data_IF_289678754189
#
_entry.id   IF_289678754189
#
_cell.length_a   1.000
_cell.length_b   1.000
_cell.length_c   1.000
_cell.angle_alpha   90.00
_cell.angle_beta   90.00
_cell.angle_gamma   90.00
#
_symmetry.space_group_name_H-M   'P 1'
#
loop_
_entity.id
_entity.type
_entity.pdbx_description
1 polymer ?
#
# COMPACT_ATOMS: atom_id res chain seq x y z
N UNK A 1 -9.81 -31.56 2.53
CA UNK A 1 -9.26 -30.42 2.28
C UNK A 1 -8.04 -30.34 1.22
N UNK A 2 -8.36 -29.73 0.11
CA UNK A 2 -6.89 -30.02 -0.67
C UNK A 2 -5.52 -29.20 0.32
N UNK A 3 -4.72 -30.21 0.05
CA UNK A 3 -3.56 -29.90 0.69
C UNK A 3 -2.90 -28.95 -0.51
N UNK A 4 -2.71 -27.32 -0.14
CA UNK A 4 -2.41 -26.78 -0.79
C UNK A 4 -0.86 -26.45 -0.44
N UNK A 5 -0.07 -26.82 -1.38
CA UNK A 5 1.28 -27.46 -0.86
C UNK A 5 1.75 -25.21 -0.95
N UNK A 6 1.97 -24.38 -0.30
CA UNK A 6 2.90 -23.74 -0.04
C UNK A 6 3.94 -23.38 -0.88
N UNK A 7 3.65 -23.26 -2.37
CA UNK A 7 5.18 -23.11 -3.17
C UNK A 7 6.43 -22.22 -3.11
N UNK A 8 6.57 -21.51 -2.20
CA UNK A 8 7.41 -20.06 -1.92
C UNK A 8 8.15 -19.73 -2.86
N UNK A 9 8.79 -20.90 -4.06
CA UNK A 9 9.09 -20.38 -5.14
C UNK A 9 8.07 -19.51 -6.28
N UNK A 10 6.85 -19.69 -6.37
CA UNK A 10 6.06 -19.22 -7.04
C UNK A 10 5.24 -18.01 -6.14
N UNK A 11 5.29 -18.17 -4.82
CA UNK A 11 5.21 -16.47 -4.19
C UNK A 11 6.29 -15.50 -4.33
N UNK A 12 7.84 -15.80 -4.70
CA UNK A 12 8.58 -15.29 -4.72
C UNK A 12 8.36 -14.48 -6.53
N UNK A 13 7.99 -15.42 -7.34
CA UNK A 13 7.84 -14.78 -8.90
C UNK A 13 6.85 -14.06 -8.79
N UNK A 14 5.42 -14.05 -7.76
CA UNK A 14 4.33 -13.12 -7.56
C UNK A 14 4.79 -11.69 -7.08
N UNK A 15 5.67 -12.05 -6.38
CA UNK A 15 6.03 -10.71 -5.11
C UNK A 15 6.92 -9.47 -6.11
N UNK A 16 7.96 -10.57 -7.07
CA UNK A 16 9.01 -9.55 -7.72
C UNK A 16 8.08 -9.18 -9.33
N UNK A 17 7.07 -9.77 -9.37
CA UNK A 17 6.37 -9.01 -10.23
C UNK A 17 5.19 -8.10 -10.21
N UNK A 18 4.86 -8.08 -8.58
CA UNK A 18 3.99 -7.10 -8.54
C UNK A 18 5.36 -5.55 -7.82
N UNK A 19 6.45 -5.79 -7.39
CA UNK A 19 7.69 -4.86 -7.76
C UNK A 19 7.94 -4.53 -8.27
N UNK A 20 7.84 -4.87 -9.66
CA UNK A 20 8.62 -4.75 -10.77
C UNK A 20 7.35 -3.58 -11.41
N UNK A 21 6.11 -4.23 -11.35
CA UNK A 21 4.41 -3.76 -11.76
C UNK A 21 4.52 -2.51 -11.25
N UNK A 22 4.83 -2.32 -10.08
CA UNK A 22 5.14 -1.21 -8.72
C UNK A 22 5.99 0.04 -9.65
N UNK A 23 6.96 -0.48 -9.79
CA UNK A 23 7.80 0.41 -9.96
C UNK A 23 7.50 0.84 -11.66
N UNK A 24 7.22 0.22 -12.59
CA UNK A 24 6.91 0.97 -13.78
C UNK A 24 5.55 1.54 -13.30
N UNK A 25 4.73 1.30 -12.68
CA UNK A 25 3.41 2.53 -12.28
C UNK A 25 4.06 3.87 -12.03
N UNK A 26 4.86 4.03 -11.31
CA UNK A 26 5.65 5.37 -11.19
C UNK A 26 6.33 6.13 -12.62
N UNK A 27 6.81 5.45 -13.34
CA UNK A 27 7.46 5.80 -14.85
C UNK A 27 6.34 6.41 -15.70
N UNK A 28 5.22 5.14 -15.84
CA UNK A 28 4.13 6.05 -16.80
C UNK A 28 3.72 6.68 -16.31
N UNK A 29 3.17 7.11 -15.21
CA UNK A 29 2.90 8.18 -14.60
C UNK A 29 3.25 9.58 -14.74
N UNK A 30 4.35 9.51 -14.15
CA UNK A 30 5.86 10.32 -14.89
C UNK A 30 5.45 10.95 -15.89
N UNK A 31 5.33 10.31 -16.66
CA UNK A 31 5.72 10.36 -18.50
C UNK A 31 4.73 11.22 -18.98
N UNK A 32 2.89 10.31 -18.33
CA UNK A 32 1.70 11.18 -19.14
C UNK A 32 1.46 12.64 -18.25
N UNK A 33 1.99 12.90 -17.19
CA UNK A 33 2.23 14.10 -16.06
C UNK A 33 2.77 15.20 -17.00
N UNK A 34 3.96 14.50 -17.35
CA UNK A 34 5.03 15.35 -17.97
C UNK A 34 4.28 15.78 -19.22
N UNK A 35 3.94 15.57 -20.09
CA UNK A 35 3.57 15.89 -21.23
C UNK A 35 1.62 16.46 -20.96
N UNK A 36 1.79 16.72 -19.68
CA UNK A 36 0.14 17.39 -19.91
C UNK A 36 -0.77 17.15 -20.42
N UNK A 37 -1.44 15.53 -20.90
CA UNK A 37 -2.15 15.02 -21.60
C UNK A 37 -3.16 14.98 -20.71
N UNK A 38 -3.33 14.70 -19.62
CA UNK A 38 -4.25 13.90 -18.62
C UNK A 38 -3.77 14.93 -17.01
N UNK A 39 -4.83 15.98 -16.31
CA UNK A 39 -4.71 16.15 -15.08
C UNK A 39 -4.90 14.96 -14.18
N UNK A 40 -3.71 15.19 -12.98
CA UNK A 40 -3.66 14.29 -11.74
C UNK A 40 -4.98 13.71 -11.08
N UNK A 41 -6.01 14.46 -11.28
CA UNK A 41 -7.52 13.97 -10.94
C UNK A 41 -8.20 13.21 -12.23
N UNK A 42 -8.18 13.31 -13.71
CA UNK A 42 -8.30 12.84 -14.58
C UNK A 42 -7.73 10.87 -14.98
N UNK A 43 -6.52 10.83 -14.47
CA UNK A 43 -5.47 10.03 -14.28
C UNK A 43 -6.15 9.11 -13.40
N UNK A 44 -6.03 10.09 -12.37
CA UNK A 44 -6.62 9.19 -11.04
C UNK A 44 -7.89 8.40 -11.56
N UNK A 45 -8.90 8.79 -11.65
CA UNK A 45 -9.87 8.75 -12.20
C UNK A 45 -10.28 7.54 -12.95
N UNK A 46 -9.39 8.08 -14.32
CA UNK A 46 -9.55 6.67 -15.29
C UNK A 46 -8.78 5.29 -14.91
N UNK A 47 -7.93 5.21 -13.88
CA UNK A 47 -7.14 4.21 -13.66
C UNK A 47 -8.02 4.20 -12.84
N UNK A 48 -9.05 4.70 -11.68
CA UNK A 48 -9.67 4.04 -10.67
C UNK A 48 -11.15 3.35 -11.22
N UNK A 49 -11.80 4.05 -12.78
CA UNK A 49 -12.79 3.70 -13.64
C UNK A 49 -12.06 2.26 -14.10
N UNK A 50 -11.02 2.10 -14.82
CA UNK A 50 -10.50 1.07 -15.46
C UNK A 50 -10.67 -0.31 -14.37
N UNK A 51 -10.25 -0.25 -13.23
CA UNK A 51 -9.63 -0.97 -12.48
C UNK A 51 -11.66 -1.34 -11.87
N UNK A 52 -11.88 -0.82 -11.78
CA UNK A 52 -13.60 -1.26 -11.41
C UNK A 52 -14.41 -1.65 -12.29
N UNK A 53 -13.99 -1.58 -13.64
CA UNK A 53 -14.45 -2.12 -14.77
C UNK A 53 -14.35 -3.64 -14.88
N UNK A 54 -12.88 -3.40 -15.22
CA UNK A 54 -11.66 -4.92 -14.77
C UNK A 54 -12.00 -5.83 -14.13
N UNK A 55 -12.10 -5.73 -12.64
CA UNK A 55 -11.95 -6.31 -11.33
C UNK A 55 -13.56 -6.83 -11.07
N UNK A 56 -14.77 -5.59 -11.75
CA UNK A 56 -15.98 -6.07 -11.72
C UNK A 56 -16.77 -7.25 -12.60
N UNK A 57 -16.34 -6.76 -13.85
CA UNK A 57 -16.66 -8.14 -15.36
C UNK A 57 -15.57 -9.56 -14.55
N UNK A 58 -14.38 -8.80 -13.98
CA UNK A 58 -13.98 -10.62 -13.15
C UNK A 58 -14.46 -11.16 -12.18
N UNK A 59 -15.29 -10.14 -11.05
CA UNK A 59 -16.23 -10.73 -10.11
C UNK A 59 -17.98 -11.17 -10.71
N UNK A 60 -18.01 -10.49 -11.79
CA UNK A 60 -19.30 -11.19 -11.89
C UNK A 60 -19.25 -12.29 -12.89
N UNK A 61 -17.85 -13.07 -13.43
CA UNK A 61 -18.10 -14.17 -14.04
C UNK A 61 -17.38 -15.01 -12.52
N UNK A 62 -16.44 -14.61 -11.59
CA UNK A 62 -16.11 -15.50 -10.43
C UNK A 62 -16.87 -15.37 -8.90
N UNK A 63 -17.53 -14.62 -8.54
CA UNK A 63 -18.11 -14.59 -7.88
C UNK A 63 -18.86 -13.55 -7.54
N UNK A 64 -20.20 -13.29 -7.85
CA UNK A 64 -21.53 -12.64 -8.21
C UNK A 64 -22.35 -12.47 -6.51
N UNK A 65 -21.27 -13.44 -5.66
CA UNK A 65 -21.92 -12.67 -4.26
C UNK A 65 -21.21 -11.60 -3.68
N UNK A 66 -20.01 -11.42 -4.01
CA UNK A 66 -19.44 -10.61 -3.54
C UNK A 66 -19.88 -9.25 -4.11
N UNK A 67 -20.86 -8.66 -4.81
CA UNK A 67 -21.17 -7.61 -4.75
C UNK A 67 -22.01 -7.42 -3.88
N UNK A 68 -22.05 -8.08 -2.94
CA UNK A 68 -23.66 -7.76 -2.02
C UNK A 68 -22.13 -7.95 -0.23
N UNK A 69 -22.08 -6.45 -0.49
CA UNK A 69 -21.48 -6.55 0.83
C UNK A 69 -22.69 -6.44 2.39
N UNK A 70 -22.31 -7.09 3.23
CA UNK A 70 -22.75 -7.49 4.57
C UNK A 70 -22.72 -5.69 5.72
N UNK A 71 -23.05 -5.57 6.39
CA UNK A 71 -23.22 -3.41 7.05
C UNK A 71 -21.57 -3.82 7.92
N UNK A 72 -21.27 -5.11 8.18
CA UNK A 72 -19.88 -4.80 8.90
C UNK A 72 -19.29 -4.95 7.89
N UNK A 73 -18.68 -5.73 6.63
CA UNK A 73 -17.98 -5.27 5.44
C UNK A 73 -17.94 -3.86 4.85
N UNK A 74 -18.83 -3.56 4.76
CA UNK A 74 -19.14 -1.78 4.75
C UNK A 74 -18.13 -0.83 5.37
N UNK A 75 -18.69 -1.06 6.62
CA UNK A 75 -17.83 -0.57 7.66
C UNK A 75 -16.32 -0.66 7.68
N UNK A 76 -16.00 -1.89 7.29
CA UNK A 76 -14.63 -2.13 6.98
C UNK A 76 -14.38 -1.51 6.07
N UNK A 77 -14.56 -1.63 4.73
CA UNK A 77 -14.12 -0.89 3.61
C UNK A 77 -14.40 0.77 3.92
N UNK A 78 -15.17 1.19 4.00
CA UNK A 78 -15.28 2.86 4.61
C UNK A 78 -14.37 3.02 5.55
N UNK A 79 -13.99 2.29 6.52
CA UNK A 79 -12.38 2.47 7.63
C UNK A 79 -11.29 2.49 7.02
N UNK A 80 -11.30 1.36 5.71
CA UNK A 80 -9.59 1.11 4.95
C UNK A 80 -9.68 2.53 4.53
N UNK A 81 -10.83 2.77 3.37
CA UNK A 81 -10.98 3.93 2.42
C UNK A 81 -10.66 5.18 3.38
N UNK A 82 -11.12 5.63 4.18
CA UNK A 82 -11.07 6.85 5.31
C UNK A 82 -9.29 6.77 5.74
N UNK A 83 -9.63 5.86 6.65
CA UNK A 83 -8.18 5.80 7.52
C UNK A 83 -6.93 5.41 7.41
N UNK A 84 -6.91 4.43 6.04
CA UNK A 84 -5.99 3.95 5.33
C UNK A 84 -5.74 4.72 4.28
N UNK A 85 -6.36 4.76 3.30
CA UNK A 85 -6.72 5.35 1.54
C UNK A 85 -6.21 6.96 1.42
N UNK A 86 -7.49 7.45 2.15
CA UNK A 86 -7.23 8.64 1.93
C UNK A 86 -6.60 9.61 3.25
N UNK A 87 -6.64 9.42 4.19
CA UNK A 87 -5.92 9.73 5.37
C UNK A 87 -4.38 10.38 4.55
N UNK A 88 -3.70 8.64 4.19
CA UNK A 88 -2.42 8.57 3.47
C UNK A 88 -2.37 9.07 2.15
N UNK A 89 -3.21 9.81 1.36
CA UNK A 89 -2.78 10.42 0.21
C UNK A 89 -3.10 11.88 0.69
N UNK A 90 -3.71 12.26 1.38
CA UNK A 90 -3.91 13.65 2.03
C UNK A 90 -2.70 14.13 2.65
N UNK A 91 -1.89 13.22 4.14
CA UNK A 91 -0.69 13.84 4.63
C UNK A 91 0.32 13.39 4.05
N UNK A 92 0.18 12.54 2.77
CA UNK A 92 1.49 12.42 2.04
C UNK A 92 1.57 13.56 1.55
N UNK A 93 0.72 14.00 0.56
CA UNK A 93 0.72 15.22 -0.20
C UNK A 93 1.24 16.87 0.73
N UNK A 94 0.92 16.35 2.18
CA UNK A 94 0.87 17.74 2.84
C UNK A 94 2.63 17.60 3.39
N UNK A 95 3.03 16.69 3.41
CA UNK A 95 4.33 15.63 3.68
C UNK A 95 5.31 16.39 2.45
N UNK A 96 4.73 15.83 1.96
CA UNK A 96 6.08 16.49 0.20
C UNK A 96 5.57 17.62 -0.12
N UNK A 97 5.02 18.45 0.43
CA UNK A 97 4.55 20.02 0.27
C UNK A 97 5.89 21.08 0.86
N UNK A 98 6.05 19.82 2.19
CA UNK A 98 7.14 20.83 3.12
C UNK A 98 8.43 19.99 3.58
N UNK A 99 8.83 18.79 3.04
CA UNK A 99 9.81 17.68 3.06
C UNK A 99 10.09 17.20 1.88
N UNK A 100 11.67 16.96 0.82
CA UNK A 100 11.64 15.57 0.35
C UNK A 100 11.08 14.63 -0.13
N UNK A 101 10.10 14.21 -1.24
CA UNK A 101 9.80 13.36 -1.48
C UNK A 101 10.61 11.90 -1.08
N UNK A 102 11.90 11.88 -1.31
CA UNK A 102 12.58 10.67 -1.04
C UNK A 102 11.95 10.39 0.89
N UNK A 103 12.31 11.54 1.52
CA UNK A 103 12.50 11.74 3.28
C UNK A 103 10.82 10.98 3.40
N UNK A 104 9.57 11.45 2.83
CA UNK A 104 8.38 10.98 2.67
C UNK A 104 8.34 9.60 2.74
N UNK A 105 8.65 9.00 1.66
CA UNK A 105 8.83 7.74 0.97
C UNK A 105 9.08 6.80 2.24
N UNK A 106 10.53 7.02 3.09
CA UNK A 106 10.97 6.75 3.35
C UNK A 106 10.06 6.14 4.72
N UNK A 107 9.40 7.15 5.47
CA UNK A 107 8.35 6.70 6.36
C UNK A 107 7.67 6.22 5.92
N UNK A 108 6.82 6.46 5.05
CA UNK A 108 5.85 5.39 3.90
C UNK A 108 6.47 3.80 4.52
N UNK A 109 7.77 3.65 4.08
CA UNK A 109 8.49 2.45 4.00
C UNK A 109 8.75 1.73 5.06
N UNK A 110 8.88 2.40 6.23
CA UNK A 110 9.24 2.32 7.45
C UNK A 110 7.42 1.51 8.17
N UNK A 111 6.81 1.76 7.51
CA UNK A 111 4.99 1.68 7.90
C UNK A 111 5.85 -0.31 7.83
N UNK A 112 6.10 -0.75 6.96
CA UNK A 112 6.09 -2.07 6.10
C UNK A 112 7.05 -2.98 7.91
N UNK A 113 8.03 -2.34 8.15
CA UNK A 113 8.78 -3.32 9.62
C UNK A 113 7.62 -2.85 10.77
N UNK A 114 7.02 -1.92 11.07
CA UNK A 114 6.22 -1.33 11.76
C UNK A 114 4.95 -2.52 12.12
N UNK A 115 4.68 -2.50 10.82
CA UNK A 115 3.49 -3.62 10.62
C UNK A 115 3.79 -5.30 11.23
N UNK A 116 5.36 -5.60 10.54
CA UNK A 116 5.55 -6.46 10.77
C UNK A 116 5.80 -6.98 12.56
N UNK A 117 6.30 -5.77 12.97
CA UNK A 117 6.55 -5.89 14.56
C UNK A 117 5.36 -5.64 15.74
N UNK A 118 4.20 -5.12 14.80
CA UNK A 118 2.98 -4.86 15.45
C UNK A 118 2.35 -6.39 15.18
N UNK A 119 2.46 -6.98 14.36
CA UNK A 119 2.00 -8.54 13.80
C UNK A 119 3.11 -9.66 15.06
N UNK A 120 4.43 -9.52 15.14
CA UNK A 120 4.78 -9.71 16.32
C UNK A 120 4.46 -9.89 17.63
N UNK A 121 4.35 -8.32 17.99
CA UNK A 121 4.43 -7.65 19.90
C UNK A 121 2.54 -8.60 20.03
N UNK A 122 2.07 -7.92 19.40
CA UNK A 122 0.12 -8.51 19.27
C UNK A 122 -0.44 -9.48 18.27
N UNK A 123 -0.07 -10.27 17.43
CA UNK A 123 -0.74 -11.24 16.77
C UNK A 123 0.49 -12.89 17.50
N UNK A 124 1.39 -12.67 18.16
CA UNK A 124 2.29 -13.79 17.98
C UNK A 124 2.85 -14.38 17.46
N UNK A 125 2.77 -13.71 16.31
CA UNK A 125 3.46 -14.53 14.56
C UNK A 125 5.18 -14.47 15.16
N UNK A 126 5.72 -15.61 14.75
CA UNK A 126 6.94 -16.36 14.45
C UNK A 126 7.65 -15.43 13.26
N UNK A 127 8.39 -14.04 13.42
CA UNK A 127 8.95 -13.37 12.63
C UNK A 127 10.52 -14.31 12.69
N UNK A 128 10.76 -14.77 11.42
CA UNK A 128 12.51 -14.93 11.28
C UNK A 128 13.37 -13.99 11.65
N UNK A 129 14.36 -14.65 12.12
CA UNK A 129 15.39 -13.43 12.11
C UNK A 129 15.92 -12.93 11.02
N UNK A 130 16.25 -13.90 9.86
CA UNK A 130 16.63 -13.25 7.83
C UNK A 130 14.88 -11.99 8.12
N UNK A 131 14.05 -11.81 8.07
CA UNK A 131 12.89 -10.60 8.05
C UNK A 131 13.84 -9.62 8.37
N UNK A 132 14.37 -9.79 9.79
CA UNK A 132 14.97 -8.11 10.50
C UNK A 132 16.22 -7.56 9.73
N UNK A 133 17.12 -8.99 9.60
CA UNK A 133 18.21 -8.58 8.36
C UNK A 133 17.61 -7.78 6.84
N UNK A 134 16.45 -8.38 6.48
CA UNK A 134 15.99 -7.67 5.25
C UNK A 134 15.31 -6.01 5.51
N UNK A 135 14.43 -6.21 7.03
CA UNK A 135 14.21 -4.60 7.08
C UNK A 135 15.56 -3.95 7.07
N UNK A 136 16.43 -3.81 7.79
CA UNK A 136 17.76 -3.22 7.97
C UNK A 136 18.28 -2.82 6.31
N UNK A 137 18.06 -3.81 5.66
CA UNK A 137 18.73 -3.38 4.26
C UNK A 137 18.07 -2.21 3.93
N UNK A 138 16.48 -2.25 3.77
CA UNK A 138 15.58 -1.70 3.26
C UNK A 138 15.46 -0.41 3.71
N UNK A 139 15.73 0.07 5.62
CA UNK A 139 15.77 1.01 5.26
C UNK A 139 17.23 1.84 5.52
N UNK A 140 18.70 1.01 5.23
CA UNK A 140 19.53 1.43 4.88
C UNK A 140 19.79 1.91 3.32
N UNK A 141 19.23 0.97 2.46
CA UNK A 141 18.79 1.39 0.79
C UNK A 141 18.34 2.58 0.84
N UNK A 142 17.11 2.83 1.89
CA UNK A 142 15.81 4.26 1.84
C UNK A 142 16.62 5.01 1.72
N UNK A 143 17.59 5.21 3.27
CA UNK A 143 18.35 6.64 3.73
C UNK A 143 19.49 6.59 2.69
N UNK A 144 19.74 6.11 1.85
CA UNK A 144 20.68 6.35 0.59
C UNK A 144 19.92 7.30 -0.72
N UNK A 145 18.82 6.39 -0.86
CA UNK A 145 17.81 7.10 -1.71
C UNK A 145 17.06 8.43 -1.08
N UNK A 146 16.89 8.32 -0.08
CA UNK A 146 16.44 9.45 0.23
C UNK A 146 17.32 10.70 0.39
N UNK A 147 18.88 10.33 0.95
CA UNK A 147 19.76 11.52 0.36
C UNK A 147 19.64 12.49 1.93
N UNK A 148 19.58 11.72 3.08
CA UNK A 148 18.68 11.96 4.31
C UNK A 148 20.30 13.35 4.76
N UNK A 149 21.31 13.02 4.51
CA UNK A 149 22.49 13.76 4.68
C UNK A 149 22.33 15.23 4.36
N UNK A 150 21.20 15.71 3.41
CA UNK A 150 21.53 16.93 2.33
C UNK A 150 20.01 17.48 2.38
N UNK A 151 19.21 16.88 2.97
CA UNK A 151 18.02 17.24 3.25
C UNK A 151 17.72 18.46 4.78
N UNK A 152 17.36 19.77 4.59
CA UNK A 152 16.23 20.40 5.78
C UNK A 152 15.43 19.49 5.90
N UNK A 153 15.08 19.16 7.10
CA UNK A 153 14.02 18.67 7.72
C UNK A 153 12.81 19.64 8.47
N UNK A 154 11.86 20.16 8.00
CA UNK A 154 10.93 20.97 8.17
C UNK A 154 10.12 19.83 9.51
N UNK A 155 9.63 20.14 10.66
CA UNK A 155 8.92 19.12 11.46
C UNK A 155 7.47 19.11 11.80
N UNK A 156 7.38 20.14 11.01
CA UNK A 156 5.36 19.91 10.40
C UNK A 156 5.86 18.64 9.51
N UNK A 157 6.61 18.78 8.50
CA UNK A 157 6.57 17.97 7.15
C UNK A 157 6.68 16.77 7.90
N UNK A 158 7.56 16.56 8.81
CA UNK A 158 7.70 15.31 9.64
C UNK A 158 6.40 15.03 10.15
N UNK A 159 5.96 15.88 11.05
CA UNK A 159 4.40 14.81 11.64
C UNK A 159 3.28 14.42 10.89
N UNK A 160 3.39 15.46 9.48
CA UNK A 160 2.60 14.90 8.61
C UNK A 160 2.95 13.05 7.85
N UNK A 161 4.22 13.50 7.13
CA UNK A 161 5.05 11.74 6.84
C UNK A 161 4.55 11.15 8.01
N UNK A 162 4.86 11.28 9.38
CA UNK A 162 4.40 9.90 10.22
C UNK A 162 3.07 9.42 10.53
N UNK A 163 2.27 10.59 10.38
CA UNK A 163 0.60 10.39 10.63
C UNK A 163 0.17 9.37 9.32
N UNK A 164 1.17 9.73 8.07
CA UNK A 164 0.72 8.78 6.55
C UNK A 164 1.56 7.39 6.80
N UNK A 165 2.56 7.48 7.50
CA UNK A 165 2.92 5.76 8.01
C UNK A 165 1.78 5.46 8.63
N UNK A 166 1.68 5.82 9.71
CA UNK A 166 0.41 5.49 10.47
C UNK A 166 -0.87 4.86 9.77
N UNK A 167 -0.99 5.91 8.76
CA UNK A 167 -2.19 5.18 8.24
C UNK A 167 -1.91 3.88 7.52
N UNK A 168 -0.81 4.19 6.82
CA UNK A 168 -0.25 3.31 5.77
C UNK A 168 -0.29 1.60 6.68
N UNK A 169 0.32 1.92 7.90
CA UNK A 169 0.06 0.53 8.75
C UNK A 169 -1.55 0.03 9.15
N UNK A 170 -2.43 1.31 9.43
CA UNK A 170 -3.56 1.12 9.57
C UNK A 170 -4.42 0.15 8.40
N UNK A 171 -3.80 0.33 6.83
CA UNK A 171 -4.22 -0.19 5.78
C UNK A 171 -3.97 -1.41 5.72
N UNK A 172 -2.65 -1.41 6.02
CA UNK A 172 -2.13 -3.27 5.64
C UNK A 172 -2.94 -4.05 6.52
N UNK A 173 -3.49 -3.35 8.06
CA UNK A 173 -3.37 -4.32 8.99
C UNK A 173 -4.90 -4.74 8.77
N UNK A 174 -5.66 -3.59 8.69
CA UNK A 174 -7.26 -3.65 7.92
C UNK A 174 -7.22 -4.43 6.79
N UNK A 175 -6.54 -4.63 5.79
CA UNK A 175 -6.39 -5.11 4.73
C UNK A 175 -6.05 -6.50 4.50
N UNK A 176 -5.15 -6.60 5.66
CA UNK A 176 -4.74 -8.24 5.80
C UNK A 176 -6.31 -9.16 6.89
N UNK A 177 -7.21 -8.16 7.75
CA UNK A 177 -7.72 -8.97 8.34
C UNK A 177 -9.22 -9.05 7.97
N UNK A 178 -9.51 -8.01 6.18
CA UNK A 178 -10.43 -8.28 5.76
C UNK A 178 -10.79 -9.29 4.49
N UNK A 179 -8.96 -9.57 4.34
CA UNK A 179 -8.90 -11.00 3.43
C UNK A 179 -9.15 -11.93 4.13
N UNK A 180 -9.38 -12.14 5.55
CA UNK A 180 -10.18 -12.92 5.96
C UNK A 180 -11.12 -13.36 6.24
N UNK A 181 -12.23 -12.03 5.51
CA UNK A 181 -13.99 -12.00 5.46
C UNK A 181 -13.83 -11.65 4.17
N UNK A 182 -14.12 -11.66 3.27
CA UNK A 182 -13.87 -11.43 2.00
C UNK A 182 -12.81 -12.08 0.82
N UNK A 183 -13.48 -12.31 -0.30
CA UNK A 183 -12.65 -12.34 -1.45
C UNK A 183 -11.50 -11.65 -1.90
N UNK A 184 -10.08 -11.53 -2.18
CA UNK A 184 -9.26 -10.64 -2.51
C UNK A 184 -9.79 -10.00 -3.66
N UNK A 185 -10.48 -10.65 -5.14
CA UNK A 185 -11.02 -10.01 -5.56
C UNK A 185 -12.42 -8.58 -5.31
N UNK A 186 -13.28 -9.13 -4.63
CA UNK A 186 -14.15 -8.46 -3.88
C UNK A 186 -13.40 -6.95 -3.12
N UNK A 187 -12.32 -7.57 -2.23
CA UNK A 187 -11.83 -6.22 -1.63
C UNK A 187 -11.04 -4.75 -2.59
N UNK A 188 -10.57 -5.48 -3.80
CA UNK A 188 -9.70 -5.18 -4.85
C UNK A 188 -11.34 -4.06 -5.60
N UNK A 189 -12.27 -4.53 -5.79
CA UNK A 189 -13.38 -3.72 -6.28
C UNK A 189 -13.83 -2.92 -5.40
N UNK A 190 -14.19 -2.71 -3.98
CA UNK A 190 -14.79 -2.02 -3.13
C UNK A 190 -14.03 -1.17 -2.12
#
# INVERSE_FOLDING_TARGET
>A
MPNTARRPAFGYVIGFLSAASFGANGSVISILLRHNTLSPSQLTLLRTLVTVIITGIILLITDRAAFRLTRRQVVQMVVLGIAGVAMLQQFYALAVSRIDVGIALLFEYLAVPAVALISLVFFKERVRRRIWFSIGLVIAGLAVVAQVWNSTLDPVGVIYASIAAAAYVVYFMLGERSLSSMSVMGMVFW
#
